data_IF_491018787651
#
_entry.id   IF_491018787651
#
_cell.length_a   1.000
_cell.length_b   1.000
_cell.length_c   1.000
_cell.angle_alpha   90.00
_cell.angle_beta   90.00
_cell.angle_gamma   90.00
#
_symmetry.space_group_name_H-M   'P 1'
#
loop_
_entity.id
_entity.type
_entity.pdbx_description
1 polymer ?
#
# COMPACT_ATOMS: atom_id res chain seq x y z
N UNK A 1 -26.29 11.58 -4.66
CA UNK A 1 -24.35 12.14 -4.82
C UNK A 1 -24.33 10.94 -4.98
N UNK A 2 -23.95 10.46 -5.71
CA UNK A 2 -23.00 8.99 -6.20
C UNK A 2 -22.09 9.44 -7.53
N UNK A 3 -20.48 8.80 -6.37
CA UNK A 3 -19.31 8.48 -6.71
C UNK A 3 -18.17 8.72 -5.40
N UNK A 4 -17.31 7.86 -5.54
CA UNK A 4 -16.74 6.82 -5.97
C UNK A 4 -16.16 5.26 -5.25
N UNK A 5 -16.92 4.17 -5.25
CA UNK A 5 -16.21 2.88 -5.00
C UNK A 5 -15.75 2.24 -5.75
N UNK A 6 -14.69 2.97 -5.84
CA UNK A 6 -13.25 2.39 -6.44
C UNK A 6 -12.91 1.36 -5.80
N UNK A 7 -12.95 0.05 -6.66
CA UNK A 7 -12.87 -1.06 -6.60
C UNK A 7 -11.32 -1.77 -5.47
N UNK A 8 -11.04 -2.19 -4.21
CA UNK A 8 -10.12 -2.67 -4.23
C UNK A 8 -10.93 -3.84 -3.32
N UNK A 9 -10.36 -4.94 -4.43
CA UNK A 9 -11.35 -6.55 -4.18
C UNK A 9 -10.28 -7.28 -3.14
N UNK A 10 -10.53 -6.86 -1.93
CA UNK A 10 -9.93 -7.83 -1.22
C UNK A 10 -10.55 -9.07 -0.55
N UNK A 11 -10.03 -9.81 -1.25
CA UNK A 11 -11.05 -11.19 -1.54
C UNK A 11 -10.23 -12.00 0.10
N UNK A 12 -10.83 -11.16 1.41
CA UNK A 12 -10.89 -12.60 2.69
C UNK A 12 -11.39 -13.42 2.48
N UNK A 13 -10.76 -14.60 2.88
CA UNK A 13 -11.21 -15.59 3.59
C UNK A 13 -10.16 -16.40 4.50
N UNK A 14 -11.26 -16.39 5.72
CA UNK A 14 -11.22 -16.89 7.28
C UNK A 14 -9.81 -17.21 8.11
N UNK A 15 -8.53 -17.19 7.57
CA UNK A 15 -7.63 -16.89 8.48
C UNK A 15 -6.17 -16.37 7.57
N UNK A 16 -6.73 -15.16 6.96
CA UNK A 16 -4.90 -14.35 6.49
C UNK A 16 -5.74 -13.27 5.62
N UNK A 17 -4.67 -12.05 5.40
CA UNK A 17 -5.27 -11.10 4.73
C UNK A 17 -3.99 -11.53 3.36
N UNK A 18 -4.82 -11.58 2.39
CA UNK A 18 -4.68 -12.03 1.04
C UNK A 18 -4.03 -11.04 -0.14
N UNK A 19 -3.17 -10.28 0.06
CA UNK A 19 -2.53 -9.57 -1.37
C UNK A 19 -2.77 -10.51 -2.82
N UNK A 20 -3.64 -10.20 -3.30
CA UNK A 20 -4.19 -10.70 -5.01
C UNK A 20 -2.56 -9.76 -5.59
N UNK A 21 -1.72 -10.40 -5.13
CA UNK A 21 -0.33 -10.11 -6.61
C UNK A 21 -1.00 -10.60 -7.80
N UNK A 22 -1.42 -9.38 -8.59
CA UNK A 22 -1.95 -9.66 -10.11
C UNK A 22 -3.30 -10.21 -10.67
N UNK A 23 -4.52 -8.94 -9.60
CA UNK A 23 -5.90 -8.86 -10.66
C UNK A 23 -6.09 -7.46 -11.13
N UNK A 24 -5.09 -7.44 -12.22
CA UNK A 24 -5.79 -6.28 -13.18
C UNK A 24 -6.79 -7.39 -13.94
N UNK A 25 -7.93 -7.26 -12.99
CA UNK A 25 -9.19 -7.08 -13.94
C UNK A 25 -9.78 -6.71 -15.21
N UNK A 26 -9.04 -6.80 -16.65
CA UNK A 26 -8.99 -6.63 -17.45
C UNK A 26 -10.81 -7.62 -17.73
N UNK A 27 -12.11 -6.63 -18.10
CA UNK A 27 -13.42 -7.03 -17.61
C UNK A 27 -13.27 -7.96 -18.96
N UNK A 28 -13.41 -9.05 -18.81
CA UNK A 28 -14.03 -10.14 -20.01
C UNK A 28 -13.04 -11.14 -19.75
N UNK A 29 -11.91 -11.41 -18.86
CA UNK A 29 -11.08 -12.97 -18.53
C UNK A 29 -11.91 -13.75 -17.82
N UNK A 30 -11.50 -14.69 -17.97
CA UNK A 30 -12.34 -16.35 -17.33
C UNK A 30 -10.77 -16.28 -16.41
N UNK A 31 -10.96 -16.48 -15.02
CA UNK A 31 -10.39 -16.40 -13.91
C UNK A 31 -9.61 -17.85 -13.63
N UNK A 32 -8.64 -18.49 -14.44
CA UNK A 32 -8.22 -19.93 -14.19
C UNK A 32 -7.92 -20.43 -13.50
N UNK A 33 -7.49 -19.77 -12.32
CA UNK A 33 -7.04 -19.98 -11.26
C UNK A 33 -6.62 -18.45 -10.09
N UNK A 34 -7.07 -19.10 -8.62
CA UNK A 34 -6.65 -18.25 -7.79
C UNK A 34 -5.36 -18.73 -6.55
N UNK A 35 -4.57 -17.85 -6.74
CA UNK A 35 -3.47 -18.24 -5.68
C UNK A 35 -3.61 -16.94 -4.73
N UNK A 36 -3.74 -17.33 -2.89
CA UNK A 36 -3.85 -16.59 -1.98
C UNK A 36 -2.39 -16.84 -1.48
N UNK A 37 -1.81 -16.08 -1.29
CA UNK A 37 -0.73 -15.87 -0.28
C UNK A 37 -0.92 -15.00 1.22
N UNK A 38 -0.60 -15.33 2.15
CA UNK A 38 -0.85 -15.23 3.49
C UNK A 38 0.25 -13.82 4.04
N UNK A 39 -0.56 -13.09 4.39
CA UNK A 39 0.34 -11.52 4.44
C UNK A 39 0.28 -11.27 6.26
N UNK A 40 1.47 -11.49 6.89
CA UNK A 40 1.59 -10.66 7.94
C UNK A 40 0.86 -9.46 8.40
N UNK A 41 0.33 -9.57 9.41
CA UNK A 41 -0.35 -8.35 9.98
C UNK A 41 0.28 -8.17 11.07
N UNK A 42 1.27 -8.23 11.94
CA UNK A 42 2.27 -8.02 13.02
C UNK A 42 2.55 -6.71 13.38
N UNK A 43 2.52 -5.63 12.18
CA UNK A 43 3.23 -4.15 12.34
C UNK A 43 1.50 -3.45 12.34
N UNK A 44 1.43 -2.97 13.68
CA UNK A 44 0.61 -1.73 13.57
C UNK A 44 0.29 -0.70 13.87
N UNK A 45 1.61 -0.25 13.91
CA UNK A 45 2.00 1.35 14.70
C UNK A 45 2.41 2.32 13.15
N UNK A 46 1.71 3.05 13.42
CA UNK A 46 2.03 4.35 12.03
C UNK A 46 3.52 4.99 12.08
N UNK A 47 4.04 4.47 13.17
CA UNK A 47 5.59 5.28 13.67
C UNK A 47 6.02 4.32 12.98
N UNK A 48 5.88 3.11 11.99
CA UNK A 48 6.35 2.33 11.89
C UNK A 48 7.35 3.34 10.06
N UNK A 49 6.64 4.18 9.84
CA UNK A 49 6.84 5.33 8.59
C UNK A 49 7.75 6.60 9.02
N UNK A 50 7.87 6.47 10.25
CA UNK A 50 8.60 7.75 10.72
C UNK A 50 10.05 8.01 10.66
N UNK A 51 10.54 6.78 10.22
CA UNK A 51 11.68 7.03 8.85
C UNK A 51 11.83 7.48 8.00
N UNK A 52 11.05 6.92 7.21
CA UNK A 52 10.74 8.53 5.97
C UNK A 52 11.46 9.49 6.25
N UNK A 53 11.30 10.04 7.43
CA UNK A 53 11.60 11.31 7.51
C UNK A 53 13.12 11.56 8.07
N UNK A 54 13.73 10.76 8.81
CA UNK A 54 14.83 10.37 9.43
C UNK A 54 15.97 10.61 8.38
N UNK A 55 15.10 8.99 7.31
CA UNK A 55 16.52 9.01 6.07
C UNK A 55 16.24 10.08 5.05
N UNK A 56 15.76 11.35 4.95
CA UNK A 56 15.76 11.97 4.13
C UNK A 56 14.40 11.59 2.89
N UNK A 57 13.79 11.10 3.09
CA UNK A 57 12.96 10.66 2.04
C UNK A 57 11.58 11.61 2.01
N UNK A 58 11.18 12.29 3.09
CA UNK A 58 10.42 13.27 3.22
C UNK A 58 11.25 14.42 4.51
N UNK A 59 10.89 15.92 3.62
CA UNK A 59 11.17 16.96 4.14
C UNK A 59 10.69 17.15 5.58
N UNK A 60 11.27 17.81 6.73
CA UNK A 60 10.45 18.30 8.08
C UNK A 60 9.05 18.47 7.77
N UNK A 61 9.13 19.17 6.29
CA UNK A 61 7.78 20.46 6.13
C UNK A 61 6.60 19.46 5.96
N UNK A 62 6.68 17.66 5.29
CA UNK A 62 5.88 17.37 5.04
C UNK A 62 6.02 16.87 3.96
N UNK A 63 6.82 17.69 3.27
CA UNK A 63 6.88 17.14 1.57
C UNK A 63 8.23 16.03 1.27
N UNK A 64 7.57 15.62 0.04
CA UNK A 64 7.90 14.28 -0.32
C UNK A 64 9.13 15.05 -1.21
N UNK A 65 10.50 14.53 -1.07
CA UNK A 65 11.55 14.93 -1.88
C UNK A 65 11.21 14.58 -3.36
N UNK A 66 11.33 15.14 -4.05
CA UNK A 66 11.29 15.12 -5.97
C UNK A 66 12.37 14.86 -6.15
N UNK A 67 12.57 13.62 -7.55
CA UNK A 67 13.98 13.02 -7.86
C UNK A 67 13.55 13.73 -9.48
N UNK A 68 14.31 13.00 -10.44
CA UNK A 68 14.06 12.97 -12.02
C UNK A 68 13.41 11.81 -12.14
N UNK A 69 12.43 12.65 -13.61
CA UNK A 69 11.24 11.66 -13.56
C UNK A 69 11.83 10.21 -14.74
N UNK A 70 11.15 9.42 -14.04
CA UNK A 70 11.51 7.73 -14.38
C UNK A 70 10.72 6.96 -14.73
N UNK A 71 10.62 6.33 -15.52
CA UNK A 71 9.29 5.25 -15.60
C UNK A 71 9.80 3.45 -15.50
N UNK A 72 8.91 3.20 -14.37
CA UNK A 72 9.09 1.50 -13.88
C UNK A 72 8.20 0.98 -14.06
N UNK A 73 7.92 0.03 -14.70
CA UNK A 73 6.93 -0.94 -15.14
C UNK A 73 5.67 -0.27 -15.55
N UNK A 74 5.87 0.78 -16.42
CA UNK A 74 4.69 1.96 -16.93
C UNK A 74 4.59 2.67 -15.86
N UNK A 75 4.90 2.87 -15.10
CA UNK A 75 4.88 3.61 -13.61
C UNK A 75 5.85 5.19 -13.37
N UNK A 76 5.13 5.88 -13.76
CA UNK A 76 5.94 7.21 -13.40
C UNK A 76 6.80 7.81 -12.15
N UNK A 77 7.82 7.71 -11.86
CA UNK A 77 8.84 7.55 -10.72
C UNK A 77 9.21 9.06 -10.91
N UNK A 78 8.37 10.10 -9.83
CA UNK A 78 9.20 11.65 -9.90
C UNK A 78 9.41 11.99 -8.49
N UNK A 79 9.42 11.06 -7.64
CA UNK A 79 9.75 11.02 -6.23
C UNK A 79 10.70 10.10 -5.42
N UNK A 80 10.94 10.07 -4.14
CA UNK A 80 12.01 9.37 -3.64
C UNK A 80 10.91 8.10 -2.87
N UNK A 81 9.61 8.90 -2.33
CA UNK A 81 9.21 7.96 -2.10
C UNK A 81 8.50 6.67 -2.87
N UNK A 82 8.48 6.69 -4.42
CA UNK A 82 8.10 6.19 -4.89
C UNK A 82 9.24 5.24 -5.63
N UNK A 83 10.28 5.52 -5.14
CA UNK A 83 12.02 4.85 -5.68
C UNK A 83 11.50 3.78 -4.57
N UNK A 84 11.66 3.91 -2.67
CA UNK A 84 11.71 3.43 -1.88
C UNK A 84 10.91 2.09 -1.26
N UNK A 85 9.36 2.32 -2.75
CA UNK A 85 8.56 1.68 -2.70
C UNK A 85 8.48 0.39 -4.02
N UNK A 86 9.29 0.73 -4.70
CA UNK A 86 9.33 0.02 -6.29
C UNK A 86 11.02 -0.18 -6.82
N UNK A 87 11.73 0.65 -6.65
CA UNK A 87 12.73 0.37 -6.70
C UNK A 87 13.99 -0.64 -5.79
N UNK A 88 14.38 -1.70 -6.19
CA UNK A 88 15.12 -2.57 -5.39
C UNK A 88 16.74 -1.94 -5.18
N UNK A 89 17.08 -1.45 -6.47
CA UNK A 89 18.51 -0.46 -6.75
C UNK A 89 18.51 0.53 -6.32
N UNK A 90 17.22 0.85 -5.33
CA UNK A 90 17.36 2.64 -4.59
C UNK A 90 18.02 2.80 -3.42
N UNK A 91 18.83 4.34 -3.15
CA UNK A 91 19.39 4.25 -2.27
C UNK A 91 18.74 3.64 -0.81
N UNK A 92 17.62 3.92 -1.01
CA UNK A 92 16.86 3.94 0.76
C UNK A 92 15.74 2.35 0.34
N UNK A 93 16.40 1.46 -0.98
CA UNK A 93 15.46 0.00 -0.63
C UNK A 93 15.66 -0.80 0.66
N UNK A 94 16.91 -0.72 1.58
CA UNK A 94 16.90 -1.31 2.87
C UNK A 94 15.90 -0.45 3.84
N UNK A 95 15.64 0.27 3.40
CA UNK A 95 14.78 1.41 4.70
C UNK A 95 13.64 0.47 5.10
N UNK A 96 13.26 -0.24 4.80
CA UNK A 96 12.47 -1.15 5.34
C UNK A 96 13.17 -2.79 4.81
N UNK A 97 13.02 -3.84 5.71
CA UNK A 97 13.10 -5.14 5.78
C UNK A 97 12.54 -5.23 4.61
N UNK A 98 13.13 -6.92 4.01
CA UNK A 98 12.15 -7.77 3.30
C UNK A 98 10.50 -8.34 4.12
N UNK A 99 10.55 -8.70 5.22
CA UNK A 99 10.08 -9.02 6.12
C UNK A 99 8.73 -7.75 6.21
N UNK A 100 9.13 -6.87 6.78
CA UNK A 100 8.60 -5.65 6.82
C UNK A 100 7.92 -5.57 5.26
N UNK A 101 8.51 -5.13 4.50
CA UNK A 101 7.78 -5.12 2.97
C UNK A 101 6.72 -5.89 3.09
N UNK A 102 6.83 -7.09 3.31
CA UNK A 102 5.74 -8.12 3.43
C UNK A 102 4.50 -7.78 4.85
N UNK A 103 4.70 -7.04 5.37
CA UNK A 103 3.51 -6.72 6.48
C UNK A 103 2.10 -5.86 5.89
N UNK A 104 0.96 -6.42 6.46
CA UNK A 104 0.12 -5.74 5.41
C UNK A 104 -0.24 -4.36 5.54
N UNK A 105 0.52 -3.79 6.37
CA UNK A 105 0.43 -2.21 6.92
C UNK A 105 1.23 -1.50 5.72
N UNK A 106 2.22 -2.11 5.42
CA UNK A 106 3.26 -1.86 4.51
C UNK A 106 3.07 -1.94 3.27
N UNK A 107 2.17 -2.74 2.56
CA UNK A 107 1.54 -3.22 1.46
C UNK A 107 0.45 -2.28 0.66
N UNK A 108 -0.15 -1.88 2.64
CA UNK A 108 -1.76 -1.02 1.93
C UNK A 108 -1.34 0.24 1.76
N UNK A 109 0.44 0.87 2.51
CA UNK A 109 0.40 2.34 1.93
C UNK A 109 1.29 2.05 0.82
N UNK A 110 2.15 1.48 -0.17
CA UNK A 110 2.85 0.89 -1.01
C UNK A 110 1.26 1.00 -2.12
N UNK A 111 0.02 0.26 -1.71
CA UNK A 111 -0.91 0.43 -2.65
C UNK A 111 -1.42 1.85 -2.84
N UNK A 112 -1.45 2.31 -1.78
CA UNK A 112 -1.82 4.06 -1.64
C UNK A 112 -0.96 5.08 -2.23
N UNK A 113 0.22 5.11 -2.36
CA UNK A 113 1.07 5.43 -2.63
C UNK A 113 1.44 6.04 -3.85
N UNK A 114 1.32 4.59 -5.10
CA UNK A 114 1.37 4.21 -6.07
C UNK A 114 0.10 4.35 -7.13
N UNK A 115 -0.81 4.34 -6.02
CA UNK A 115 -2.31 4.46 -6.80
C UNK A 115 -2.57 3.37 -7.56
N UNK A 116 -3.81 3.95 -8.11
CA UNK A 116 -4.23 2.95 -10.04
C UNK A 116 -3.90 4.01 -11.31
N UNK A 117 -4.80 3.39 -12.03
CA UNK A 117 -4.74 4.49 -13.21
C UNK A 117 -5.12 5.72 -13.23
N UNK A 118 -5.62 6.30 -12.24
CA UNK A 118 -5.97 7.80 -11.90
C UNK A 118 -5.43 8.84 -11.54
N UNK A 119 -3.74 8.29 -11.08
CA UNK A 119 -3.08 8.97 -10.51
C UNK A 119 -3.33 10.31 -9.77
N UNK A 120 -3.46 9.66 -8.35
CA UNK A 120 -3.77 10.61 -6.97
C UNK A 120 -2.66 10.61 -6.70
N UNK A 121 -1.79 11.31 -6.73
CA UNK A 121 -0.56 11.76 -6.34
C UNK A 121 -0.44 12.88 -5.41
N UNK A 122 0.20 12.78 -4.06
CA UNK A 122 0.71 14.02 -2.98
C UNK A 122 1.85 14.24 -3.35
N UNK A 123 2.33 15.87 -3.00
CA UNK A 123 3.25 16.32 -2.40
C UNK A 123 3.48 16.25 -1.14
N UNK A 124 2.72 15.53 -0.06
CA UNK A 124 3.02 15.41 1.39
C UNK A 124 2.91 14.20 1.07
N UNK A 125 3.48 13.83 3.00
CA UNK A 125 3.06 12.13 2.86
C UNK A 125 2.20 12.18 4.12
N UNK A 126 1.43 13.39 4.95
CA UNK A 126 0.25 13.22 5.71
C UNK A 126 -0.57 12.26 5.25
N UNK A 127 -1.45 12.83 3.52
CA UNK A 127 -2.65 11.84 3.19
C UNK A 127 -2.32 10.88 3.10
N UNK A 128 -1.29 10.21 2.84
CA UNK A 128 -0.95 8.96 2.67
C UNK A 128 -1.18 7.81 3.95
N UNK A 129 -0.34 8.89 4.96
CA UNK A 129 -0.27 8.02 6.48
C UNK A 129 -2.02 8.18 7.19
N UNK A 130 -2.85 9.01 7.52
CA UNK A 130 -4.14 9.28 7.57
C UNK A 130 -4.86 8.33 7.07
N UNK A 131 -4.75 8.31 5.46
CA UNK A 131 -5.48 7.86 5.01
C UNK A 131 -5.06 6.16 5.10
N UNK A 132 -3.86 5.51 5.19
CA UNK A 132 -3.39 4.52 5.33
C UNK A 132 -4.08 3.74 6.62
N UNK A 133 -3.65 4.99 7.70
CA UNK A 133 -4.23 4.40 9.18
C UNK A 133 -5.70 3.93 9.28
N UNK A 134 -6.43 5.03 8.78
CA UNK A 134 -8.06 5.07 8.51
C UNK A 134 -8.40 3.61 7.67
N UNK A 135 -8.07 3.28 6.99
CA UNK A 135 -7.99 1.97 6.17
C UNK A 135 -8.10 0.78 6.57
N UNK A 136 -6.59 0.54 7.18
CA UNK A 136 -6.17 -0.12 7.90
C UNK A 136 -7.07 -1.06 9.30
N UNK A 137 -7.56 0.86 10.05
CA UNK A 137 -8.88 0.62 11.11
C UNK A 137 -9.96 -0.38 10.91
N UNK A 138 -10.52 -0.04 9.62
CA UNK A 138 -11.44 -0.01 8.94
C UNK A 138 -11.80 -1.60 8.69
N UNK A 139 -10.91 -1.63 7.91
CA UNK A 139 -10.35 -3.65 7.44
C UNK A 139 -9.70 -4.34 9.01
N UNK A 140 -9.46 -4.27 9.50
CA UNK A 140 -9.58 -4.75 10.81
C UNK A 140 -10.01 -4.86 11.71
N UNK A 141 -11.39 -3.83 11.81
CA UNK A 141 -12.33 -3.82 12.56
C UNK A 141 -13.69 -4.79 11.92
N UNK A 142 -13.65 -4.60 11.11
CA UNK A 142 -14.41 -5.63 10.19
C UNK A 142 -13.90 -6.95 10.31
N UNK A 143 -12.57 -6.90 10.01
CA UNK A 143 -12.41 -8.73 10.79
C UNK A 143 -12.98 -9.23 12.02
N UNK A 144 -12.93 -8.26 12.65
CA UNK A 144 -12.84 -8.88 14.28
C UNK A 144 -14.67 -8.89 14.29
N UNK A 145 -14.86 -7.99 13.89
CA UNK A 145 -17.24 -7.97 13.77
C UNK A 145 -17.67 -9.09 13.56
N UNK A 146 -16.93 -9.61 12.33
CA UNK A 146 -17.12 -11.04 11.21
C UNK A 146 -17.33 -12.24 12.09
N UNK A 147 -16.26 -12.09 13.03
CA UNK A 147 -16.00 -13.47 13.97
C UNK A 147 -17.13 -13.52 14.77
N UNK A 148 -17.60 -12.88 15.46
CA UNK A 148 -18.83 -12.35 15.94
C UNK A 148 -20.16 -13.22 15.53
N UNK A 149 -20.55 -12.69 14.33
CA UNK A 149 -21.74 -13.35 13.84
C UNK A 149 -21.35 -14.99 13.15
N UNK A 150 -20.38 -15.37 13.14
CA UNK A 150 -20.28 -16.76 13.27
C UNK A 150 -19.64 -17.77 13.95
N UNK A 151 -19.70 -17.13 15.42
CA UNK A 151 -20.17 -18.20 16.48
C UNK A 151 -21.50 -17.78 17.18
#
# INVERSE_FOLDING_TARGET
MNCLSNNLKLLCFHFGFFLINDLVCLSGTNVKNIEATFVPCTQVSMSFFDRLYTEGVVRETGHIVKCYDEYYDDILISDELRKVLLLEDSDHFDLFSQSEREEFLFCLFKHLCLGGTLCQFEDVLDPYLETTKALYKDLVRDFTDNVVSLM
#
